data_IF_621911269189
#
_entry.id   IF_621911269189
#
_cell.length_a   1.000
_cell.length_b   1.000
_cell.length_c   1.000
_cell.angle_alpha   90.00
_cell.angle_beta   90.00
_cell.angle_gamma   90.00
#
_symmetry.space_group_name_H-M   'P 1'
#
loop_
_entity.id
_entity.type
_entity.pdbx_description
1 polymer ?
#
# COMPACT_ATOMS: atom_id res chain seq x y z
N UNK A 1 17.10 17.85 7.03
CA UNK A 1 16.43 17.69 7.39
C UNK A 1 16.25 16.09 8.05
N UNK A 2 16.06 15.45 8.92
CA UNK A 2 15.78 14.05 9.08
C UNK A 2 15.19 12.86 9.01
N UNK A 3 15.83 12.38 8.07
CA UNK A 3 14.99 11.74 7.27
C UNK A 3 14.13 10.65 7.99
N UNK A 4 14.29 10.34 9.37
CA UNK A 4 13.65 9.63 10.27
C UNK A 4 12.22 10.73 10.56
N UNK A 5 12.46 11.25 10.56
CA UNK A 5 10.43 12.57 10.64
C UNK A 5 9.55 12.52 9.40
N UNK A 6 10.08 11.61 8.67
CA UNK A 6 9.11 10.90 7.13
C UNK A 6 7.60 10.07 8.06
N UNK A 7 6.39 10.62 7.33
CA UNK A 7 6.03 9.63 6.98
C UNK A 7 6.09 8.93 6.53
N UNK A 8 5.53 6.94 6.31
CA UNK A 8 5.76 6.10 5.44
C UNK A 8 5.37 6.40 4.36
N UNK A 9 6.13 6.15 3.36
CA UNK A 9 5.64 6.51 1.74
C UNK A 9 4.52 4.86 1.67
N UNK A 10 4.71 4.25 1.64
CA UNK A 10 4.19 2.59 1.48
C UNK A 10 2.37 3.07 1.52
N UNK A 11 1.85 3.52 2.14
CA UNK A 11 0.60 3.98 2.35
C UNK A 11 0.17 5.22 1.03
N UNK A 12 0.75 5.66 0.66
CA UNK A 12 0.34 7.05 -0.69
C UNK A 12 1.08 6.12 -2.24
N UNK A 13 2.14 5.21 -2.17
CA UNK A 13 2.21 4.61 -3.13
C UNK A 13 1.18 2.99 -3.44
N UNK A 14 0.44 2.55 -2.54
CA UNK A 14 -0.31 1.59 -2.70
C UNK A 14 -1.75 2.14 -3.48
N UNK A 15 -2.09 3.66 -2.75
CA UNK A 15 -3.61 4.61 -3.63
C UNK A 15 -2.88 4.47 -5.07
N UNK A 16 -1.83 5.21 -4.78
CA UNK A 16 -1.92 5.39 -6.56
C UNK A 16 -1.67 4.78 -7.62
N UNK A 17 -0.68 3.47 -6.97
CA UNK A 17 -0.69 2.08 -8.01
C UNK A 17 -2.53 1.67 -8.01
N UNK A 18 -3.13 1.58 -6.44
CA UNK A 18 -4.51 0.77 -7.28
C UNK A 18 -5.19 1.68 -7.54
N UNK A 19 -5.29 2.58 -8.02
CA UNK A 19 -5.85 4.32 -9.10
C UNK A 19 -5.41 3.43 -10.53
N UNK A 20 -3.93 3.67 -10.71
CA UNK A 20 -3.58 3.32 -11.86
C UNK A 20 -4.10 2.04 -12.72
N UNK A 21 -4.20 1.10 -11.84
CA UNK A 21 -4.59 -0.20 -12.48
C UNK A 21 -6.05 -0.33 -12.52
N UNK A 22 -7.40 0.14 -11.30
CA UNK A 22 -8.06 0.43 -12.10
C UNK A 22 -8.30 1.88 -13.46
N UNK A 23 -7.79 2.48 -13.58
CA UNK A 23 -7.37 3.27 -14.99
C UNK A 23 -7.18 2.90 -15.98
N UNK A 24 -6.74 1.44 -15.70
CA UNK A 24 -6.51 0.23 -17.19
C UNK A 24 -7.22 -0.89 -17.40
N UNK A 25 -8.39 -0.53 -16.46
CA UNK A 25 -9.23 -2.19 -16.49
C UNK A 25 -8.72 -3.09 -15.77
N UNK A 26 -7.81 -3.02 -14.89
CA UNK A 26 -7.21 -4.16 -14.69
C UNK A 26 -7.65 -4.64 -12.75
N UNK A 27 -7.70 -5.69 -12.55
CA UNK A 27 -7.99 -6.46 -10.92
C UNK A 27 -6.81 -6.03 -10.27
N UNK A 28 -7.05 -5.13 -9.45
CA UNK A 28 -6.20 -4.98 -8.23
C UNK A 28 -6.50 -5.87 -7.01
N UNK A 29 -4.28 -6.84 -6.61
CA UNK A 29 -4.70 -8.19 -5.83
C UNK A 29 -3.38 -7.39 -4.81
N UNK A 30 -3.90 -7.58 -3.79
CA UNK A 30 -3.51 -7.48 -2.64
C UNK A 30 -2.59 -8.30 -1.49
N UNK A 31 -1.35 -8.38 -1.24
CA UNK A 31 -0.71 -9.43 -0.77
C UNK A 31 -0.69 -8.63 0.79
N UNK A 32 -1.10 -9.80 1.86
CA UNK A 32 -1.02 -9.44 3.04
C UNK A 32 -0.23 -10.03 3.64
N UNK A 33 0.75 -9.80 4.45
CA UNK A 33 1.24 -10.74 5.69
C UNK A 33 0.80 -10.95 6.98
N UNK A 34 -0.03 -12.38 6.52
CA UNK A 34 -1.28 -12.53 7.96
C UNK A 34 -0.21 -13.15 9.43
N UNK A 35 1.41 -13.01 9.10
CA UNK A 35 2.09 -13.41 10.41
C UNK A 35 2.39 -11.83 11.23
N UNK A 36 2.07 -10.99 11.09
CA UNK A 36 2.15 -9.82 11.65
C UNK A 36 1.04 -10.03 12.65
N UNK A 37 1.66 -9.03 13.51
CA UNK A 37 0.64 -9.00 14.71
C UNK A 37 -0.06 -7.95 14.35
N UNK A 38 -2.01 -7.96 14.71
CA UNK A 38 -3.21 -7.10 14.32
C UNK A 38 -3.06 -7.19 13.02
N UNK A 39 -3.03 -8.35 12.33
CA UNK A 39 -3.58 -8.54 11.11
C UNK A 39 -5.13 -9.33 11.47
N UNK A 40 -6.21 -8.77 10.52
CA UNK A 40 -7.39 -9.81 11.03
C UNK A 40 -8.10 -10.10 9.35
N UNK A 41 -8.70 -11.13 8.92
CA UNK A 41 -8.79 -11.24 7.54
C UNK A 41 -10.12 -12.28 7.57
#
# INVERSE_FOLDING_TARGET
MDLSQLTPRRPYLLRAFYEWLLDNQLTPHLVVDVTLPGVQV
#
